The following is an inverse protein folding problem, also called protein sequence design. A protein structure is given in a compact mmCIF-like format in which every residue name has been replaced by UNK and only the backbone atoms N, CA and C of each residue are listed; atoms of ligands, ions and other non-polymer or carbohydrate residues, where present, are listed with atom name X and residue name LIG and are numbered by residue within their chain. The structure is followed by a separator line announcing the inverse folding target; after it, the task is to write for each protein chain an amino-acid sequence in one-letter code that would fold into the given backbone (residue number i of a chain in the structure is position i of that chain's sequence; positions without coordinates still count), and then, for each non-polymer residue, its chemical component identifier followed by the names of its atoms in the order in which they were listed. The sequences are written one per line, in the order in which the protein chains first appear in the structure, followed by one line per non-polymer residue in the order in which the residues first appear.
data_IF_715602038999
#
_entry.id   IF_715602038999
#
_cell.length_a   1.000
_cell.length_b   1.000
_cell.length_c   1.000
_cell.angle_alpha   90.00
_cell.angle_beta   90.00
_cell.angle_gamma   90.00
#
_symmetry.space_group_name_H-M   'P 1'
#
loop_
_entity.id
_entity.type
_entity.pdbx_description
1 polymer ?
#
# COMPACT_ATOMS: atom_id res chain seq x y z
N UNK A 1 -3.75 64.94 0.73
CA UNK A 1 -3.07 63.62 1.26
C UNK A 1 -3.74 63.00 -0.03
N UNK A 2 -2.87 61.87 -1.16
CA UNK A 2 -3.46 61.19 -1.67
C UNK A 2 -2.74 59.82 -1.55
N UNK A 3 -4.05 59.06 -1.93
CA UNK A 3 -4.44 57.36 -1.61
C UNK A 3 -3.52 56.73 -3.01
N UNK A 4 -2.33 56.15 -2.50
CA UNK A 4 -2.00 55.33 -3.66
C UNK A 4 -2.24 54.06 -3.57
N UNK A 5 -3.45 53.58 -4.33
CA UNK A 5 -3.90 52.38 -4.80
C UNK A 5 -2.93 51.56 -5.90
N UNK A 6 -2.53 50.76 -5.68
CA UNK A 6 -1.88 49.41 -6.08
C UNK A 6 -2.96 48.63 -6.86
N UNK A 7 -2.86 48.90 -8.04
CA UNK A 7 -3.35 48.08 -9.16
C UNK A 7 -2.79 46.82 -9.54
N UNK A 8 -3.98 45.72 -8.97
CA UNK A 8 -3.34 44.75 -9.53
C UNK A 8 -3.44 44.32 -11.02
N UNK A 9 -2.62 43.96 -12.03
CA UNK A 9 -2.98 43.74 -13.02
C UNK A 9 -3.08 42.75 -13.41
N UNK A 10 -4.62 42.86 -14.26
CA UNK A 10 -5.25 41.28 -14.87
C UNK A 10 -3.86 40.65 -15.90
N UNK A 11 -3.42 39.24 -15.25
CA UNK A 11 -3.18 38.27 -16.22
C UNK A 11 -3.89 37.60 -17.10
N UNK A 12 -4.13 38.12 -18.44
CA UNK A 12 -5.10 37.02 -19.00
C UNK A 12 -3.82 35.94 -19.75
N UNK A 13 -4.26 34.68 -19.57
CA UNK A 13 -3.74 33.60 -19.97
C UNK A 13 -4.36 33.20 -21.19
N UNK A 14 -3.70 34.05 -22.37
CA UNK A 14 -4.31 33.28 -23.87
C UNK A 14 -3.97 32.18 -23.90
N UNK A 15 -5.14 31.07 -24.22
CA UNK A 15 -5.21 29.36 -23.93
C UNK A 15 -4.67 29.30 -25.14
N UNK A 16 -4.26 29.65 -26.43
CA UNK A 16 -4.15 29.01 -27.52
C UNK A 16 -2.09 28.59 -27.43
N UNK A 17 -1.44 28.38 -26.70
CA UNK A 17 0.25 28.04 -26.57
C UNK A 17 0.03 26.63 -26.04
N UNK A 18 -1.01 26.43 -24.76
CA UNK A 18 -1.76 24.88 -24.30
C UNK A 18 -2.44 24.15 -24.87
N UNK A 19 -2.86 24.28 -25.88
CA UNK A 19 -3.66 23.45 -26.92
C UNK A 19 -2.83 23.25 -27.94
N UNK A 20 -1.48 23.74 -28.82
CA UNK A 20 -0.91 23.53 -29.92
C UNK A 20 0.34 22.36 -29.03
N UNK A 21 0.64 22.67 -27.83
CA UNK A 21 1.61 21.84 -26.82
C UNK A 21 1.04 20.31 -26.60
N UNK A 22 -0.51 20.59 -26.49
CA UNK A 22 -1.11 19.26 -26.11
C UNK A 22 -1.38 17.83 -27.35
N UNK A 23 -1.56 18.64 -29.05
CA UNK A 23 -1.94 18.46 -29.72
C UNK A 23 -0.72 17.89 -30.59
N UNK A 24 0.91 18.49 -30.34
CA UNK A 24 1.72 17.63 -30.47
C UNK A 24 2.08 16.93 -29.90
N UNK A 25 2.32 16.67 -28.41
CA UNK A 25 2.32 15.96 -27.63
C UNK A 25 1.95 14.68 -27.56
N UNK A 26 0.30 14.68 -27.94
CA UNK A 26 -0.29 13.58 -28.48
C UNK A 26 0.26 13.05 -29.91
N UNK A 27 0.76 13.85 -30.73
CA UNK A 27 0.60 13.13 -32.17
C UNK A 27 2.38 12.27 -31.46
N UNK A 28 3.17 12.96 -31.16
CA UNK A 28 4.53 12.23 -31.07
C UNK A 28 4.47 10.70 -29.87
N UNK A 29 3.02 10.78 -29.15
CA UNK A 29 2.99 10.00 -28.39
C UNK A 29 2.51 8.89 -29.06
N UNK A 30 1.48 9.18 -30.23
CA UNK A 30 1.21 7.93 -31.25
C UNK A 30 2.28 7.84 -32.39
N UNK A 31 3.33 8.28 -32.59
CA UNK A 31 3.82 7.60 -33.64
C UNK A 31 4.71 7.11 -32.82
N UNK A 32 4.95 7.31 -30.86
CA UNK A 32 6.42 6.57 -30.62
C UNK A 32 5.29 4.71 -30.32
N UNK A 33 4.03 5.08 -29.98
CA UNK A 33 3.36 3.70 -29.98
C UNK A 33 2.91 2.90 -30.79
N UNK A 34 3.00 3.51 -32.30
CA UNK A 34 2.95 2.75 -33.51
C UNK A 34 4.12 1.78 -33.91
N UNK A 35 5.48 2.39 -33.29
CA UNK A 35 6.47 1.99 -33.74
C UNK A 35 7.37 0.93 -32.79
N UNK A 36 6.62 1.17 -31.31
CA UNK A 36 7.05 0.21 -30.04
C UNK A 36 5.96 -1.01 -30.59
N UNK A 37 4.73 -0.83 -30.64
CA UNK A 37 3.92 -1.99 -31.24
C UNK A 37 4.87 -3.13 -32.41
N UNK A 38 5.16 -2.28 -33.12
CA UNK A 38 5.94 -3.07 -34.15
C UNK A 38 7.04 -3.89 -33.76
N UNK A 39 7.94 -3.14 -32.81
CA UNK A 39 9.00 -3.78 -32.41
C UNK A 39 8.87 -4.49 -31.08
N UNK A 40 7.79 -4.41 -30.38
CA UNK A 40 7.40 -5.24 -29.27
C UNK A 40 6.71 -6.93 -29.51
N UNK A 41 6.56 -6.86 -31.39
CA UNK A 41 6.43 -8.76 -31.92
C UNK A 41 7.40 -8.68 -31.62
N UNK A 42 8.15 -8.59 -32.41
CA UNK A 42 9.78 -8.64 -32.99
C UNK A 42 10.45 -9.24 -31.94
N UNK A 43 10.12 -8.20 -30.76
CA UNK A 43 11.07 -8.79 -29.58
C UNK A 43 10.47 -10.01 -28.91
N UNK A 44 9.42 -10.50 -28.53
CA UNK A 44 8.57 -11.52 -28.35
C UNK A 44 8.74 -13.12 -29.19
N UNK A 45 8.84 -12.60 -30.59
CA UNK A 45 9.15 -13.44 -31.53
C UNK A 45 10.93 -13.84 -31.40
N UNK A 46 11.99 -12.95 -31.22
CA UNK A 46 12.96 -13.69 -31.55
C UNK A 46 13.56 -13.48 -29.95
N UNK A 47 13.64 -12.90 -29.12
CA UNK A 47 13.84 -12.99 -28.02
C UNK A 47 13.32 -13.99 -26.98
N UNK A 48 12.19 -14.63 -27.14
CA UNK A 48 11.52 -15.50 -26.83
C UNK A 48 12.64 -17.07 -26.22
N UNK A 49 12.82 -16.95 -24.41
CA UNK A 49 13.64 -17.85 -24.15
C UNK A 49 12.73 -19.27 -23.93
N UNK A 50 12.78 -20.53 -24.79
CA UNK A 50 12.13 -21.78 -24.97
C UNK A 50 12.20 -22.74 -23.32
N UNK A 51 10.89 -23.39 -23.12
CA UNK A 51 10.92 -23.51 -21.86
C UNK A 51 12.32 -24.73 -21.72
N UNK A 52 13.00 -25.19 -22.94
CA UNK A 52 13.88 -25.84 -22.57
C UNK A 52 14.99 -25.60 -22.08
N UNK A 53 15.42 -24.29 -22.08
CA UNK A 53 16.13 -23.26 -20.56
C UNK A 53 16.37 -23.21 -19.70
N UNK A 54 14.82 -24.05 -19.16
CA UNK A 54 14.55 -23.86 -17.39
C UNK A 54 14.60 -24.95 -16.93
N UNK A 55 16.32 -25.79 -17.25
CA UNK A 55 16.68 -27.17 -16.45
C UNK A 55 17.04 -26.98 -15.37
N UNK A 56 16.13 -27.63 -14.79
CA UNK A 56 17.09 -27.46 -13.16
C UNK A 56 16.12 -26.67 -12.04
N UNK A 57 16.77 -26.39 -10.82
CA UNK A 57 16.20 -25.44 -10.25
C UNK A 57 15.62 -24.01 -10.06
N UNK A 58 15.75 -23.64 -11.77
CA UNK A 58 15.48 -22.24 -12.01
C UNK A 58 13.78 -21.75 -11.25
N UNK A 59 14.56 -21.20 -10.55
CA UNK A 59 12.80 -20.52 -9.47
C UNK A 59 12.37 -19.46 -10.53
N UNK A 60 10.70 -19.11 -11.06
CA UNK A 60 10.00 -17.99 -11.36
C UNK A 60 9.49 -17.49 -10.19
N UNK A 61 10.13 -16.42 -9.80
CA UNK A 61 9.49 -15.65 -8.66
C UNK A 61 9.97 -16.52 -7.22
N UNK A 62 8.71 -16.33 -5.94
CA UNK A 62 8.77 -16.59 -5.04
C UNK A 62 8.44 -18.33 -4.73
N UNK A 63 8.09 -19.00 -5.62
CA UNK A 63 6.65 -20.17 -5.41
C UNK A 63 8.10 -21.46 -6.44
N UNK A 64 7.90 -22.63 -5.49
CA UNK A 64 8.09 -23.89 -6.20
C UNK A 64 7.06 -24.67 -7.41
N UNK A 65 7.65 -25.27 -8.11
CA UNK A 65 6.42 -26.11 -9.06
C UNK A 65 5.37 -26.52 -8.56
N UNK A 66 5.92 -26.90 -7.25
CA UNK A 66 4.90 -27.89 -6.22
C UNK A 66 3.57 -26.64 -5.68
N UNK A 67 3.59 -25.54 -6.14
CA UNK A 67 3.45 -23.94 -5.04
C UNK A 67 3.67 -23.69 -3.52
N UNK A 68 4.87 -24.64 -3.59
CA UNK A 68 5.31 -24.10 -2.00
C UNK A 68 6.06 -22.97 -2.00
N UNK A 69 6.20 -22.24 -1.19
CA UNK A 69 7.19 -21.27 -1.00
C UNK A 69 8.20 -21.17 -1.36
N UNK A 70 9.06 -20.37 -1.84
CA UNK A 70 10.39 -20.60 -2.03
C UNK A 70 11.08 -19.67 -0.71
N UNK A 71 11.90 -20.26 0.17
CA UNK A 71 12.99 -20.34 1.16
C UNK A 71 13.78 -18.77 1.16
N UNK A 72 13.60 -17.53 1.27
CA UNK A 72 14.31 -16.38 0.61
C UNK A 72 15.04 -16.20 1.73
N UNK A 73 14.85 -16.55 2.98
CA UNK A 73 15.54 -15.76 4.56
C UNK A 73 14.96 -16.44 5.14
N UNK A 74 15.89 -16.61 6.84
CA UNK A 74 14.76 -16.78 7.90
C UNK A 74 14.58 -15.54 8.74
N UNK A 75 13.30 -14.86 9.62
CA UNK A 75 13.50 -14.26 10.04
C UNK A 75 12.64 -14.79 11.56
N UNK A 76 12.92 -13.57 12.30
CA UNK A 76 11.72 -13.99 13.34
C UNK A 76 11.03 -12.76 13.97
N UNK A 77 10.90 -12.02 12.72
CA UNK A 77 9.46 -11.02 12.92
C UNK A 77 8.19 -11.51 12.88
N UNK A 78 7.77 -12.40 12.22
CA UNK A 78 6.67 -12.99 11.65
C UNK A 78 6.75 -14.53 10.73
N UNK A 79 5.41 -15.35 11.75
CA UNK A 79 5.47 -16.53 11.26
C UNK A 79 4.36 -16.68 11.29
N UNK A 80 4.25 -17.50 9.63
CA UNK A 80 2.63 -17.70 8.85
C UNK A 80 2.29 -19.23 8.98
N UNK A 81 1.74 -20.04 9.17
CA UNK A 81 0.76 -21.25 9.87
C UNK A 81 -0.16 -21.45 9.31
N UNK A 82 -0.20 -22.42 7.78
CA UNK A 82 -1.40 -22.82 7.37
C UNK A 82 -1.48 -24.47 7.56
N UNK A 83 -0.71 -25.12 7.55
CA UNK A 83 -0.48 -26.56 7.48
C UNK A 83 0.44 -27.44 8.35
N UNK A 84 0.26 -28.32 8.80
CA UNK A 84 1.41 -28.86 9.13
C UNK A 84 1.83 -29.82 8.36
N UNK A 85 3.49 -30.32 8.64
CA UNK A 85 3.98 -31.42 8.12
C UNK A 85 4.20 -32.81 9.19
N UNK A 86 3.19 -34.06 8.71
CA UNK A 86 3.15 -35.23 9.10
C UNK A 86 3.46 -36.17 8.00
N UNK A 87 4.52 -36.67 8.57
CA UNK A 87 4.97 -37.81 7.50
C UNK A 87 5.59 -37.78 5.71
N UNK A 88 5.58 -36.28 5.82
CA UNK A 88 6.31 -35.90 4.43
C UNK A 88 4.48 -35.16 4.04
N UNK A 89 3.80 -35.18 4.53
CA UNK A 89 2.29 -35.27 3.74
C UNK A 89 2.35 -33.53 4.75
N UNK A 90 1.16 -32.89 3.76
CA UNK A 90 0.64 -31.63 4.09
C UNK A 90 -0.36 -31.36 4.56
N UNK A 91 -0.54 -31.15 6.21
CA UNK A 91 -1.98 -31.84 6.58
C UNK A 91 -2.68 -30.12 7.50
N UNK A 92 -3.70 -29.36 6.09
CA UNK A 92 -4.24 -28.45 6.28
C UNK A 92 -4.54 -27.94 8.09
N UNK A 93 -4.45 -26.94 8.18
CA UNK A 93 -4.82 -26.27 9.54
C UNK A 93 -5.26 -25.47 9.23
N UNK A 94 -6.94 -24.40 10.13
CA UNK A 94 -6.65 -23.14 10.20
C UNK A 94 -5.83 -22.27 10.43
N UNK A 95 -5.89 -21.37 9.78
CA UNK A 95 -4.87 -19.95 9.70
C UNK A 95 -4.11 -19.35 11.19
N UNK A 96 -2.87 -19.35 11.15
CA UNK A 96 -2.13 -19.03 12.79
C UNK A 96 -1.35 -17.71 11.97
N UNK A 97 -1.09 -16.58 12.47
CA UNK A 97 -0.56 -15.07 11.99
C UNK A 97 0.54 -15.39 13.55
N UNK A 98 1.68 -14.84 13.51
CA UNK A 98 2.20 -14.56 14.89
C UNK A 98 3.37 -13.32 14.43
N UNK A 99 3.40 -12.26 15.31
CA UNK A 99 3.98 -11.38 15.84
C UNK A 99 5.11 -11.24 16.35
N UNK A 100 6.07 -11.82 16.26
CA UNK A 100 7.62 -11.77 17.37
C UNK A 100 7.14 -12.87 18.22
N UNK A 101 6.47 -14.27 17.91
CA UNK A 101 6.04 -15.21 18.52
C UNK A 101 4.84 -15.06 19.24
N UNK A 102 3.91 -13.77 19.33
CA UNK A 102 2.75 -13.82 20.04
C UNK A 102 1.12 -13.88 18.93
N UNK A 103 0.51 -15.03 19.06
CA UNK A 103 -0.48 -14.61 18.11
C UNK A 103 -1.52 -13.66 17.94
N UNK A 104 -1.89 -13.22 16.74
CA UNK A 104 -2.57 -12.24 16.10
C UNK A 104 -3.72 -12.21 16.95
N UNK A 105 -4.46 -12.99 16.95
CA UNK A 105 -5.49 -13.54 17.68
C UNK A 105 -5.52 -12.80 18.89
N UNK A 106 -4.24 -13.13 19.99
CA UNK A 106 -4.66 -12.48 21.21
C UNK A 106 -4.22 -11.24 21.70
N UNK A 107 -3.09 -10.84 20.10
CA UNK A 107 -3.11 -9.14 20.39
C UNK A 107 -4.40 -8.62 20.22
N UNK A 108 -5.45 -9.26 19.08
CA UNK A 108 -6.81 -8.55 18.81
C UNK A 108 -7.70 -8.19 19.70
N UNK A 109 -8.08 -9.46 20.58
CA UNK A 109 -8.61 -9.69 21.41
C UNK A 109 -8.24 -9.03 22.46
N UNK A 110 -7.02 -8.36 23.08
CA UNK A 110 -6.53 -8.11 24.40
C UNK A 110 -7.26 -6.71 24.30
N UNK A 111 -6.86 -5.98 22.86
CA UNK A 111 -7.20 -4.29 22.55
C UNK A 111 -8.92 -4.22 22.51
N UNK A 112 -9.15 -5.34 21.93
CA UNK A 112 -10.90 -5.29 21.47
C UNK A 112 -11.39 -5.78 22.84
N UNK A 113 -10.94 -6.36 23.95
CA UNK A 113 -11.29 -6.27 25.31
C UNK A 113 -11.36 -5.17 25.88
N UNK A 114 -10.35 -4.63 26.10
CA UNK A 114 -9.80 -2.75 26.37
C UNK A 114 -10.15 -1.82 25.83
N UNK A 115 -11.00 -2.26 24.76
CA UNK A 115 -11.12 -0.79 24.25
C UNK A 115 -10.26 0.13 23.81
N UNK A 116 -8.84 -0.28 23.35
CA UNK A 116 -7.46 0.02 23.02
C UNK A 116 -7.49 0.27 21.67
N UNK A 117 -5.91 1.55 21.43
CA UNK A 117 -5.91 1.45 19.73
C UNK A 117 -4.69 0.60 20.18
N UNK A 118 -3.79 -0.50 18.89
CA UNK A 118 -3.19 -1.32 19.02
C UNK A 118 -2.13 -1.19 17.80
N UNK A 119 -2.53 -0.41 16.89
CA UNK A 119 -1.51 -0.63 16.23
C UNK A 119 -0.01 -0.34 16.56
N UNK A 120 0.08 1.00 17.49
CA UNK A 120 1.76 1.58 18.22
C UNK A 120 2.12 0.68 18.89
N UNK A 121 1.26 -0.30 19.54
CA UNK A 121 1.83 -1.38 20.33
C UNK A 121 2.48 -2.30 19.40
N UNK A 122 1.97 -2.45 18.20
CA UNK A 122 2.08 -3.76 17.08
C UNK A 122 3.29 -3.13 16.04
N UNK A 123 3.39 -1.82 15.90
CA UNK A 123 4.54 -1.38 15.67
C UNK A 123 5.90 -1.67 16.37
N UNK A 124 5.68 -0.85 17.58
CA UNK A 124 6.85 -1.00 18.79
C UNK A 124 7.05 -2.68 18.88
N UNK A 125 6.30 -3.05 19.21
CA UNK A 125 6.23 -5.14 18.98
C UNK A 125 7.27 -5.57 17.68
N UNK A 126 6.99 -4.66 16.50
CA UNK A 126 7.55 -5.63 15.48
C UNK A 126 8.83 -4.57 14.92
N UNK A 127 9.28 -3.63 15.16
CA UNK A 127 10.51 -3.40 15.59
C UNK A 127 11.56 -3.72 16.28
N UNK A 128 11.10 -3.53 17.50
CA UNK A 128 12.01 -3.37 19.12
C UNK A 128 12.06 -5.59 19.42
N UNK A 129 10.97 -6.25 19.24
CA UNK A 129 10.65 -7.65 19.42
C UNK A 129 10.20 -8.04 20.89
N UNK A 130 9.51 -6.93 21.39
CA UNK A 130 8.97 -7.11 22.72
C UNK A 130 7.82 -5.94 22.70
N UNK A 131 6.55 -6.39 23.22
CA UNK A 131 5.95 -5.12 24.00
C UNK A 131 6.27 -4.78 25.07
N UNK A 132 6.03 -2.83 24.60
CA UNK A 132 6.01 -2.20 25.41
C UNK A 132 5.39 -2.38 26.42
N UNK A 133 6.12 -1.86 27.84
CA UNK A 133 5.30 -1.30 29.10
C UNK A 133 4.20 0.15 29.50
N UNK A 134 3.23 0.17 29.50
CA UNK A 134 2.57 1.35 29.80
C UNK A 134 3.37 2.78 29.54
N UNK A 135 4.67 3.06 30.36
CA UNK A 135 5.10 4.39 29.90
C UNK A 135 6.43 4.23 28.92
N UNK A 136 6.73 3.22 27.99
CA UNK A 136 7.11 3.08 26.70
C UNK A 136 6.57 3.23 26.53
N UNK A 137 5.04 2.63 25.99
CA UNK A 137 3.99 2.73 24.60
C UNK A 137 3.76 4.49 24.73
N UNK A 138 3.49 4.98 25.91
CA UNK A 138 3.59 6.20 25.99
C UNK A 138 4.32 7.64 25.04
N UNK A 139 5.85 6.88 25.67
CA UNK A 139 6.64 7.44 24.86
C UNK A 139 7.35 6.94 23.65
N UNK A 140 6.71 6.21 23.05
CA UNK A 140 6.66 5.63 21.70
C UNK A 140 5.83 6.38 21.23
N UNK A 141 4.66 6.76 21.37
CA UNK A 141 2.98 7.45 20.73
C UNK A 141 3.64 8.80 20.87
N UNK A 142 4.48 9.81 21.78
CA UNK A 142 5.24 10.81 21.26
C UNK A 142 6.09 11.03 20.91
N UNK A 143 7.10 10.18 20.34
CA UNK A 143 8.02 10.02 19.46
C UNK A 143 7.33 9.93 17.92
N UNK A 144 6.30 8.82 17.76
CA UNK A 144 5.67 9.10 16.18
C UNK A 144 4.54 10.04 16.43
N UNK A 145 3.90 10.75 17.36
CA UNK A 145 3.64 12.06 17.11
C UNK A 145 4.54 13.12 16.47
N UNK A 146 5.62 12.92 17.20
CA UNK A 146 6.23 14.51 16.50
C UNK A 146 7.15 14.07 15.16
N UNK A 147 7.54 12.70 15.01
CA UNK A 147 7.69 12.60 13.45
C UNK A 147 7.14 12.52 12.36
N UNK A 148 5.27 12.54 12.79
CA UNK A 148 4.63 13.24 11.89
C UNK A 148 4.73 14.22 10.81
N UNK A 149 5.63 15.08 11.26
CA UNK A 149 6.12 16.52 10.70
C UNK A 149 6.69 15.80 9.65
N UNK A 150 6.35 16.60 8.43
CA UNK A 150 6.83 16.96 7.01
C UNK A 150 8.07 18.22 6.56
N UNK A 151 8.79 17.93 5.70
CA UNK A 151 9.43 19.32 5.88
C UNK A 151 8.65 19.94 5.01
N UNK A 152 9.00 21.18 5.15
CA UNK A 152 8.92 22.30 4.68
C UNK A 152 8.31 22.07 3.57
N UNK A 153 7.46 23.08 2.66
CA UNK A 153 6.76 22.70 1.41
C UNK A 153 6.55 21.24 0.76
N UNK A 154 7.22 20.38 1.32
CA UNK A 154 7.21 18.65 0.71
C UNK A 154 5.56 18.55 0.35
N UNK A 155 4.84 18.78 1.06
CA UNK A 155 3.32 18.68 0.49
C UNK A 155 2.84 19.23 -1.05
N UNK A 156 3.18 20.65 -0.80
CA UNK A 156 3.40 21.43 -1.92
C UNK A 156 4.00 20.92 -3.25
N UNK A 157 5.43 20.73 -3.00
CA UNK A 157 6.41 20.46 -4.23
C UNK A 157 6.42 18.98 -4.57
N UNK A 158 6.07 17.80 -3.76
CA UNK A 158 6.04 16.32 -4.02
C UNK A 158 4.34 15.82 -4.31
N UNK A 159 3.47 16.50 -3.79
CA UNK A 159 2.53 15.62 -3.86
C UNK A 159 1.44 16.85 -4.59
N UNK A 160 1.42 17.90 -4.24
CA UNK A 160 0.26 18.50 -5.14
C UNK A 160 0.67 19.32 -6.50
N UNK A 161 2.41 19.51 -7.07
CA UNK A 161 2.79 20.11 -8.07
C UNK A 161 3.03 18.87 -9.10
N UNK A 162 2.84 17.57 -8.73
CA UNK A 162 2.89 16.01 -9.61
C UNK A 162 1.82 15.16 -8.57
N UNK A 163 0.35 15.33 -8.83
CA UNK A 163 -0.81 14.66 -8.30
C UNK A 163 -0.52 13.47 -9.49
N UNK A 164 -0.80 12.22 -8.55
CA UNK A 164 -0.87 10.55 -9.42
C UNK A 164 -2.40 10.15 -9.23
N UNK A 165 -2.63 9.72 -10.09
CA UNK A 165 -3.83 8.68 -10.53
C UNK A 165 -3.92 7.29 -9.79
N UNK A 166 -2.51 6.71 -9.17
CA UNK A 166 -2.79 6.16 -8.53
C UNK A 166 -1.47 6.44 -7.06
N UNK A 167 -2.28 6.00 -6.13
CA UNK A 167 -1.80 6.50 -4.64
C UNK A 167 -0.62 5.86 -4.25
N UNK A 168 -0.37 4.21 -4.66
CA UNK A 168 1.16 4.05 -4.57
C UNK A 168 1.99 4.38 -4.87
N UNK A 169 2.02 4.48 -6.42
CA UNK A 169 2.96 5.61 -7.19
C UNK A 169 3.09 6.60 -6.47
N UNK A 170 1.95 7.26 -6.13
CA UNK A 170 2.62 8.70 -5.29
C UNK A 170 3.46 8.35 -4.05
N UNK A 171 2.97 7.22 -3.21
CA UNK A 171 3.42 6.88 -1.70
C UNK A 171 5.44 6.79 -2.24
N UNK A 172 5.64 5.74 -2.93
CA UNK A 172 6.99 5.40 -3.56
C UNK A 172 7.69 6.57 -3.77
N UNK A 173 7.12 7.49 -4.99
CA UNK A 173 7.84 8.92 -4.65
C UNK A 173 7.95 9.36 -3.86
N UNK A 174 7.14 9.80 -2.77
CA UNK A 174 7.44 10.71 -1.64
C UNK A 174 8.11 9.93 -1.05
N UNK A 175 8.08 8.70 -0.28
CA UNK A 175 9.30 8.10 0.30
C UNK A 175 10.71 8.29 -0.16
N UNK A 176 10.81 8.15 -2.07
CA UNK A 176 12.31 8.35 -2.09
C UNK A 176 12.50 9.57 -2.08
N UNK A 177 11.74 10.31 -2.40
CA UNK A 177 12.06 12.17 -2.21
C UNK A 177 12.26 12.39 -0.71
N UNK A 178 11.89 12.11 0.60
CA UNK A 178 12.52 12.71 1.53
C UNK A 178 14.12 11.72 1.92
N UNK A 179 14.22 11.50 1.27
CA UNK A 179 16.54 10.78 1.18
C UNK A 179 16.67 12.45 1.12
N UNK A 180 16.60 13.40 0.28
CA UNK A 180 16.93 14.47 -0.09
C UNK A 180 16.71 15.62 1.14
N UNK A 181 15.59 14.84 2.43
CA UNK A 181 14.96 15.78 3.45
C UNK A 181 16.12 15.58 4.34
N UNK A 182 17.00 14.33 4.50
CA UNK A 182 17.32 14.10 5.43
C UNK A 182 19.34 13.45 5.65
N UNK A 183 19.65 14.63 5.65
CA UNK A 183 21.24 14.66 6.13
C UNK A 183 21.95 13.35 6.20
N UNK A 184 21.48 12.14 7.13
CA UNK A 184 21.98 11.03 7.19
C UNK A 184 21.37 9.75 6.31
N UNK A 185 20.77 10.19 5.33
CA UNK A 185 19.93 9.25 4.48
C UNK A 185 20.70 8.01 4.22
N UNK A 186 22.27 8.19 3.92
CA UNK A 186 23.09 6.83 3.49
C UNK A 186 23.70 6.22 4.91
N UNK A 187 23.78 6.65 5.75
CA UNK A 187 23.91 6.15 7.36
C UNK A 187 22.88 4.99 7.29
N UNK A 188 23.69 3.69 6.94
CA UNK A 188 23.06 2.49 7.19
C UNK A 188 23.39 1.51 8.88
N UNK A 189 23.75 2.48 9.98
CA UNK A 189 23.46 2.55 11.65
C UNK A 189 22.51 1.84 11.73
N UNK A 190 22.38 0.92 12.52
CA UNK A 190 21.28 0.19 13.08
C UNK A 190 20.39 1.35 13.79
N UNK A 191 20.90 1.90 14.60
CA UNK A 191 20.56 3.40 14.88
C UNK A 191 19.65 4.43 14.52
N UNK A 192 20.46 4.57 12.78
CA UNK A 192 19.90 5.27 12.12
C UNK A 192 18.36 4.78 11.19
N UNK A 193 18.56 3.47 10.86
CA UNK A 193 17.58 2.79 10.36
C UNK A 193 16.47 2.58 11.04
N UNK A 194 16.61 2.72 12.50
CA UNK A 194 15.66 2.62 13.42
C UNK A 194 14.73 3.75 13.34
N UNK A 195 15.59 5.15 13.49
CA UNK A 195 15.33 6.39 12.79
C UNK A 195 14.13 6.43 12.08
N UNK A 196 14.94 6.04 10.61
CA UNK A 196 14.27 6.45 9.86
C UNK A 196 12.42 5.98 9.32
N UNK A 197 12.51 4.31 10.02
CA UNK A 197 11.71 3.57 9.78
C UNK A 197 10.70 4.16 11.05
N UNK A 198 11.11 4.79 12.02
CA UNK A 198 10.07 5.48 12.84
C UNK A 198 9.20 6.23 12.44
N UNK A 199 10.27 7.09 11.12
CA UNK A 199 9.85 8.60 10.75
C UNK A 199 8.75 8.23 9.48
N UNK A 200 8.95 6.91 8.78
CA UNK A 200 8.61 6.76 7.59
C UNK A 200 7.04 5.98 8.20
N UNK A 201 6.97 5.75 9.50
CA UNK A 201 5.50 4.90 10.05
C UNK A 201 4.78 5.79 10.23
N UNK A 202 5.22 7.05 11.05
CA UNK A 202 4.20 8.39 11.29
C UNK A 202 4.49 9.12 10.08
N UNK A 203 4.94 8.74 8.88
CA UNK A 203 4.60 10.32 7.96
C UNK A 203 3.72 9.40 6.63
N UNK A 204 3.82 7.82 6.53
CA UNK A 204 2.82 6.97 5.57
C UNK A 204 1.36 7.58 5.27
N UNK A 205 1.15 8.08 6.39
CA UNK A 205 -0.34 8.14 7.09
C UNK A 205 -1.06 9.39 6.38
N UNK A 206 0.20 10.60 6.46
CA UNK A 206 0.11 11.97 6.03
C UNK A 206 0.54 11.77 4.28
N UNK A 207 0.93 11.17 4.30
CA UNK A 207 1.32 10.91 2.43
C UNK A 207 0.11 10.52 1.99
N UNK A 208 -0.39 9.46 2.18
CA UNK A 208 -1.69 8.54 2.16
C UNK A 208 -2.70 9.74 1.86
N UNK A 209 -2.97 10.15 2.70
CA UNK A 209 -3.99 11.37 3.03
C UNK A 209 -3.54 12.36 1.81
N UNK A 210 -2.36 13.09 1.60
CA UNK A 210 -2.75 13.81 1.22
C UNK A 210 -3.02 13.83 -0.81
N UNK A 211 -2.00 12.24 -0.63
CA UNK A 211 -2.22 11.80 -1.98
C UNK A 211 -3.67 11.62 -2.44
N UNK A 212 -4.71 10.94 -1.33
CA UNK A 212 -5.88 11.08 -2.20
C UNK A 212 -6.37 12.41 -2.25
N UNK A 213 -6.18 13.41 -1.53
CA UNK A 213 -7.29 14.46 -1.60
C UNK A 213 -6.32 15.17 -2.99
N UNK A 214 -5.16 14.85 -2.80
CA UNK A 214 -4.37 15.67 -4.39
C UNK A 214 -5.24 14.94 -5.74
N UNK A 215 -5.16 13.48 -5.95
CA UNK A 215 -6.01 12.79 -6.48
C UNK A 215 -7.70 12.97 -6.78
N UNK A 216 -8.13 13.32 -5.39
CA UNK A 216 -9.94 14.20 -5.59
C UNK A 216 -9.87 14.84 -6.25
N UNK A 217 -9.12 15.63 -6.20
CA UNK A 217 -8.99 17.23 -6.39
C UNK A 217 -8.24 17.52 -8.03
N UNK A 218 -7.39 16.68 -8.24
CA UNK A 218 -7.18 17.20 -9.60
C UNK A 218 -7.61 16.33 -10.65
N UNK A 219 -8.25 15.22 -10.62
CA UNK A 219 -8.62 13.55 -11.05
C UNK A 219 -9.97 13.58 -11.59
N UNK A 220 -11.00 13.96 -10.03
CA UNK A 220 -11.95 13.62 -9.70
C UNK A 220 -12.93 14.48 -9.15
N UNK A 221 -12.78 15.88 -9.61
CA UNK A 221 -13.32 17.29 -9.65
C UNK A 221 -13.20 17.75 -8.18
N UNK A 222 -13.30 17.20 -6.96
CA UNK A 222 -13.44 17.41 -5.74
C UNK A 222 -12.59 18.37 -5.46
N UNK A 223 -13.14 19.23 -3.79
CA UNK A 223 -12.38 20.67 -4.10
C UNK A 223 -11.28 19.98 -3.07
N UNK A 224 -10.25 20.68 -2.86
CA UNK A 224 -8.83 20.44 -2.37
C UNK A 224 -9.29 20.78 -0.56
N UNK A 225 -8.61 20.05 0.22
CA UNK A 225 -9.10 20.06 1.85
C UNK A 225 -7.64 19.39 2.16
N UNK A 226 -6.71 19.94 2.58
CA UNK A 226 -5.80 19.24 4.10
C UNK A 226 -5.60 19.27 5.37
N UNK A 227 -5.73 18.26 5.59
CA UNK A 227 -5.80 18.47 7.69
C UNK A 227 -4.39 17.69 8.16
N UNK A 228 -4.23 18.95 8.80
CA UNK A 228 -2.82 18.40 9.95
C UNK A 228 -3.19 17.16 10.85
N UNK A 229 -2.06 16.45 10.87
CA UNK A 229 -2.71 15.31 12.07
C UNK A 229 -2.40 16.28 13.21
N UNK A 230 -2.85 15.25 14.68
CA UNK A 230 -2.88 16.05 15.59
C UNK A 230 -2.37 14.94 16.47
N UNK A 231 -1.12 15.61 17.41
CA UNK A 231 -0.31 14.85 18.17
C UNK A 231 -1.22 13.59 18.93
N UNK A 232 -2.52 14.13 19.71
CA UNK A 232 -3.39 13.01 20.82
C UNK A 232 -3.65 11.80 20.25
N UNK A 233 -3.81 12.23 18.93
CA UNK A 233 -4.36 10.88 18.13
C UNK A 233 -4.09 9.88 17.38
N UNK A 234 -4.19 8.65 17.86
CA UNK A 234 -3.70 7.59 17.20
C UNK A 234 -3.59 7.41 15.55
N UNK A 235 -2.60 6.84 15.10
CA UNK A 235 -2.75 6.43 13.30
C UNK A 235 -3.76 6.19 13.07
N UNK A 236 -5.08 5.52 13.10
CA UNK A 236 -6.18 5.43 12.97
C UNK A 236 -6.95 6.71 12.67
N UNK A 237 -7.12 6.79 13.80
CA UNK A 237 -7.67 8.30 13.84
C UNK A 237 -7.60 9.44 13.09
N UNK A 238 -6.63 9.62 13.08
CA UNK A 238 -5.33 10.81 12.10
C UNK A 238 -6.08 10.63 10.73
N UNK A 239 -5.88 9.70 10.44
CA UNK A 239 -6.19 9.00 8.87
C UNK A 239 -7.46 9.37 8.71
N UNK A 240 -8.56 8.80 9.28
CA UNK A 240 -9.81 9.28 9.20
C UNK A 240 -10.24 10.62 8.78
N UNK A 241 -9.66 11.47 10.26
CA UNK A 241 -9.63 12.90 10.00
C UNK A 241 -8.84 13.41 9.18
N UNK A 242 -7.74 13.06 8.62
CA UNK A 242 -7.32 13.50 7.47
C UNK A 242 -7.78 13.50 6.12
N UNK A 243 -8.71 12.20 5.95
CA UNK A 243 -9.40 11.84 4.34
C UNK A 243 -10.92 12.23 4.47
N UNK A 244 -11.50 12.98 5.40
CA UNK A 244 -12.63 13.85 5.69
C UNK A 244 -12.46 14.92 5.49
N UNK A 245 -13.55 15.43 4.78
CA UNK A 245 -13.82 17.20 4.68
C UNK A 245 -13.80 17.86 6.21
N UNK A 246 -14.88 17.26 6.39
CA UNK A 246 -15.40 17.65 7.90
C UNK A 246 -14.51 17.46 8.84
N UNK A 247 -13.58 15.88 8.71
CA UNK A 247 -12.79 15.49 9.87
C UNK A 247 -13.66 14.91 10.83
N UNK A 248 -14.70 14.76 10.55
CA UNK A 248 -15.83 13.38 11.89
C UNK A 248 -15.55 12.26 11.50
N UNK A 249 -15.21 11.52 12.37
CA UNK A 249 -15.60 10.20 12.56
C UNK A 249 -16.00 9.50 14.15
N UNK A 250 -16.68 8.15 13.71
CA UNK A 250 -16.88 7.44 14.98
C UNK A 250 -15.52 6.88 15.79
N UNK A 251 -15.83 6.80 16.94
CA UNK A 251 -14.76 5.41 17.63
C UNK A 251 -14.99 4.45 16.73
N UNK A 252 -16.46 3.82 16.65
CA UNK A 252 -16.21 2.17 15.78
C UNK A 252 -15.28 2.18 14.63
N UNK A 253 -15.39 3.44 13.72
CA UNK A 253 -14.65 3.48 12.89
C UNK A 253 -13.30 3.54 12.73
N UNK A 254 -12.66 3.98 13.92
CA UNK A 254 -11.32 3.84 14.16
C UNK A 254 -11.06 2.69 14.81
N UNK A 255 -11.44 2.52 15.71
CA UNK A 255 -11.08 0.81 15.59
C UNK A 255 -11.10 0.05 14.62
N UNK A 256 -12.47 0.16 13.70
CA UNK A 256 -12.23 -0.61 12.95
C UNK A 256 -10.80 -0.79 11.86
N UNK A 257 -10.71 0.83 11.60
CA UNK A 257 -9.27 0.95 10.77
C UNK A 257 -8.12 0.73 11.88
N UNK A 258 -7.51 0.51 12.90
CA UNK A 258 -6.82 0.44 13.69
C UNK A 258 -6.64 -0.71 13.65
N UNK A 259 -7.63 -2.09 13.61
CA UNK A 259 -7.94 -3.50 13.44
C UNK A 259 -7.44 -3.31 12.14
N UNK A 260 -7.84 -2.89 11.59
CA UNK A 260 -6.90 -3.36 9.88
C UNK A 260 -5.93 -3.25 9.50
N UNK A 261 -5.27 -2.01 10.28
CA UNK A 261 -3.71 -1.88 10.38
C UNK A 261 -2.69 -2.89 11.01
N UNK A 262 -3.22 -3.58 12.44
CA UNK A 262 -2.82 -4.43 12.99
C UNK A 262 -2.40 -5.66 11.96
N UNK A 263 -3.77 -6.14 11.41
CA UNK A 263 -3.97 -7.24 10.45
C UNK A 263 -2.87 -7.27 9.00
N UNK A 264 -2.41 -5.88 8.76
CA UNK A 264 -1.57 -6.02 7.83
C UNK A 264 -0.31 -5.53 7.95
N UNK A 265 0.00 -5.40 9.10
CA UNK A 265 1.71 -5.17 9.75
C UNK A 265 2.95 -5.22 9.08
N UNK A 266 2.27 -7.25 9.12
CA UNK A 266 2.95 -8.03 8.89
C UNK A 266 2.88 -9.76 8.40
N UNK A 267 3.40 -10.19 7.43
CA UNK A 267 2.61 -11.53 6.91
C UNK A 267 4.43 -12.30 6.02
N UNK A 268 4.99 -12.22 7.10
CA UNK A 268 6.04 -13.34 6.72
C UNK A 268 7.00 -12.69 5.34
N UNK A 269 7.56 -13.81 4.86
CA UNK A 269 8.54 -13.33 3.46
C UNK A 269 7.49 -12.76 2.07
N UNK A 270 6.48 -12.07 2.22
CA UNK A 270 5.76 -11.91 1.20
C UNK A 270 6.69 -10.93 0.13
N UNK A 271 6.28 -10.81 -1.22
CA UNK A 271 7.05 -10.04 -1.94
C UNK A 271 7.94 -8.78 -1.98
N UNK A 272 7.21 -7.79 -0.88
CA UNK A 272 7.52 -6.65 -0.87
C UNK A 272 8.78 -6.46 0.31
N UNK A 273 8.68 -7.65 1.20
CA UNK A 273 9.77 -7.88 2.16
C UNK A 273 10.76 -8.47 1.25
N UNK A 274 10.57 -9.57 0.45
CA UNK A 274 11.41 -9.88 -0.08
C UNK A 274 12.22 -8.32 -1.10
N UNK A 275 11.74 -7.85 -2.04
CA UNK A 275 12.11 -6.54 -2.60
C UNK A 275 13.09 -5.84 -1.78
N UNK A 276 12.58 -5.37 -0.31
CA UNK A 276 12.79 -4.74 0.33
C UNK A 276 14.38 -5.08 0.83
N UNK A 277 14.45 -6.22 1.10
CA UNK A 277 15.51 -7.37 1.52
C UNK A 277 16.57 -7.62 0.36
N UNK A 278 16.05 -7.48 -1.13
CA UNK A 278 16.78 -7.70 -2.13
C UNK A 278 17.77 -6.06 -2.40
N UNK A 279 16.99 -5.15 -2.11
CA UNK A 279 17.18 -3.83 -2.59
C UNK A 279 18.55 -3.56 -0.85
N UNK A 280 18.13 -3.50 0.25
CA UNK A 280 19.06 -3.61 1.11
C UNK A 280 19.68 -4.30 1.36
N UNK A 281 20.60 -5.42 0.61
CA UNK A 281 21.45 -6.07 0.38
C UNK A 281 22.45 -5.88 -0.65
N UNK A 282 22.61 -4.90 -1.15
CA UNK A 282 23.59 -4.00 -1.88
C UNK A 282 24.03 -2.57 -0.90
N UNK A 283 23.50 -2.85 0.24
CA UNK A 283 24.17 -1.63 1.31
C UNK A 283 23.77 -0.55 0.70
N UNK A 284 22.38 -0.25 0.18
CA UNK A 284 21.88 1.41 -0.17
C UNK A 284 21.00 1.52 1.10
N UNK A 285 20.62 2.84 0.93
CA UNK A 285 19.70 3.46 2.17
C UNK A 285 18.41 3.06 2.38
N UNK A 286 17.42 3.17 3.63
CA UNK A 286 16.11 3.05 3.66
C UNK A 286 15.32 3.61 2.60
N UNK A 287 15.34 4.27 2.39
CA UNK A 287 14.08 5.64 1.70
C UNK A 287 14.16 4.09 0.29
N UNK A 288 15.19 4.19 -0.69
CA UNK A 288 15.22 3.50 -1.53
C UNK A 288 14.75 1.91 -1.65
N UNK A 289 14.82 1.34 -0.38
CA UNK A 289 14.47 -0.28 -0.18
C UNK A 289 12.80 0.13 -0.17
N UNK A 290 12.72 0.99 1.07
CA UNK A 290 11.25 0.96 1.01
C UNK A 290 10.68 0.93 -0.14
N UNK A 291 10.94 2.15 -0.75
CA UNK A 291 10.03 2.65 -2.09
C UNK A 291 10.30 1.42 -2.84
N UNK A 292 11.03 0.75 -3.27
CA UNK A 292 11.31 -0.45 -3.76
C UNK A 292 10.27 -1.30 -3.21
N UNK A 293 9.98 -1.53 -1.82
CA UNK A 293 8.81 -2.51 -1.41
C UNK A 293 6.95 -1.81 -2.01
N UNK A 294 6.83 -0.78 -1.44
CA UNK A 294 6.07 -0.09 -1.88
C UNK A 294 5.81 0.23 -3.53
N UNK A 295 6.56 -0.04 -4.16
CA UNK A 295 6.38 -0.39 -5.84
C UNK A 295 6.16 -1.87 -6.23
N UNK A 296 6.46 -2.33 -5.83
CA UNK A 296 6.62 -4.23 -5.28
C UNK A 296 4.64 -4.00 -5.04
N UNK A 297 4.49 -3.48 -3.52
CA UNK A 297 3.28 -3.98 -3.39
C UNK A 297 2.03 -3.41 -4.40
N UNK A 298 2.35 -2.17 -5.38
CA UNK A 298 2.11 -1.80 -6.07
C UNK A 298 0.71 -2.47 -7.40
N UNK A 299 1.51 -3.55 -7.64
CA UNK A 299 2.06 -4.70 -8.19
C UNK A 299 1.02 -5.52 -8.16
N UNK A 300 -0.66 -5.55 -9.38
CA UNK A 300 -1.75 -6.31 -9.28
C UNK A 300 -1.99 -7.97 -8.78
N UNK A 301 -0.83 -8.40 -9.10
CA UNK A 301 -0.65 -9.82 -8.53
C UNK A 301 0.28 -9.61 -7.16
N UNK A 302 0.40 -8.72 -6.62
CA UNK A 302 0.82 -8.83 -5.00
C UNK A 302 -0.37 -7.95 -4.13
N UNK A 303 -0.33 -6.71 -4.59
CA UNK A 303 -0.87 -5.72 -3.64
C UNK A 303 -2.56 -5.25 -4.18
N UNK A 304 -3.00 -6.01 -5.46
CA UNK A 304 -4.26 -6.15 -6.16
C UNK A 304 -5.23 -6.28 -5.88
N UNK A 305 -5.64 -7.09 -4.52
CA UNK A 305 -6.96 -8.14 -3.77
C UNK A 305 -7.92 -6.93 -3.78
N UNK A 306 -7.72 -6.29 -2.94
CA UNK A 306 -8.52 -5.06 -2.62
C UNK A 306 -8.92 -4.03 -3.44
N UNK A 307 -8.43 -3.73 -4.98
CA UNK A 307 -9.13 -3.08 -5.83
C UNK A 307 -10.07 -4.12 -6.72
N UNK A 308 -9.39 -5.22 -6.88
CA UNK A 308 -10.53 -6.43 -7.17
C UNK A 308 -11.76 -6.80 -6.57
N UNK A 309 -11.58 -7.26 -5.33
CA UNK A 309 -12.77 -6.59 -4.55
C UNK A 309 -13.72 -5.78 -5.16
N UNK A 310 -12.90 -4.26 -4.17
CA UNK A 310 -13.93 -3.51 -4.69
C UNK A 310 -14.82 -3.46 -6.16
N UNK A 311 -14.04 -3.88 -7.10
CA UNK A 311 -14.89 -3.47 -8.53
C UNK A 311 -15.63 -4.75 -9.13
N UNK A 312 -15.10 -6.18 -8.07
CA UNK A 312 -16.05 -7.16 -7.81
C UNK A 312 -17.45 -6.37 -7.66
N UNK A 313 -17.45 -5.86 -6.50
CA UNK A 313 -18.83 -5.39 -5.20
C UNK A 313 -19.09 -3.98 -6.29
N UNK A 314 -18.93 -3.60 -6.83
CA UNK A 314 -19.51 -2.69 -7.94
C UNK A 314 -20.42 -2.96 -9.11
N UNK A 315 -19.49 -4.54 -9.74
CA UNK A 315 -20.09 -4.92 -10.80
C UNK A 315 -21.21 -5.97 -10.02
N UNK A 316 -21.38 -6.37 -8.89
CA UNK A 316 -22.50 -7.27 -8.53
C UNK A 316 -23.95 -6.05 -8.02
N UNK A 317 -23.31 -4.54 -7.23
CA UNK A 317 -24.55 -3.85 -7.26
C UNK A 317 -24.84 -2.91 -8.59
N UNK A 318 -24.41 -3.01 -9.60
CA UNK A 318 -24.18 -2.55 -10.88
C UNK A 318 -25.41 -3.86 -11.85
N UNK A 319 -25.12 -5.13 -11.48
CA UNK A 319 -26.19 -6.10 -12.38
C UNK A 319 -27.55 -6.51 -11.35
N UNK A 320 -27.07 -6.32 -9.98
CA UNK A 320 -28.51 -6.54 -9.25
C UNK A 320 -29.19 -6.20 -7.98
N UNK A 321 -28.22 -4.30 -8.28
CA UNK A 321 -29.17 -3.64 -7.57
C UNK A 321 -28.45 -3.35 -6.29
N UNK A 322 -28.77 -2.92 -5.04
CA UNK A 322 -28.40 -2.32 -3.77
C UNK A 322 -28.46 -3.61 -2.59
N UNK A 323 -30.03 -4.00 -2.47
CA UNK A 323 -30.66 -5.00 -1.71
C UNK A 323 -30.90 -5.67 -2.77
N UNK A 324 -30.11 -6.52 -3.04
CA UNK A 324 -30.89 -8.19 -4.05
C UNK A 324 -31.40 -8.69 -3.21
N UNK A 325 -32.31 -9.50 -3.93
CA UNK A 325 -32.64 -10.88 -3.16
C UNK A 325 -31.47 -12.01 -3.27
N UNK A 326 -31.37 -13.04 -2.41
CA UNK A 326 -30.75 -14.44 -2.56
C UNK A 326 -30.74 -14.95 -4.03
N UNK A 327 -31.63 -14.76 -4.48
CA UNK A 327 -31.83 -15.52 -6.13
C UNK A 327 -30.81 -14.90 -6.99
N UNK A 328 -31.22 -13.43 -6.83
CA UNK A 328 -30.63 -12.84 -7.84
C UNK A 328 -28.89 -12.52 -7.69
N UNK A 329 -28.79 -12.72 -6.44
CA UNK A 329 -27.02 -12.34 -5.57
C UNK A 329 -27.04 -13.63 -6.02
N UNK A 330 -27.18 -14.88 -6.20
CA UNK A 330 -26.73 -16.07 -5.88
C UNK A 330 -26.45 -16.44 -7.82
N UNK A 331 -27.21 -16.06 -8.54
CA UNK A 331 -27.29 -15.66 -10.14
C UNK A 331 -25.97 -14.93 -10.62
N UNK A 332 -26.05 -14.01 -10.20
CA UNK A 332 -25.01 -12.94 -10.38
C UNK A 332 -23.77 -13.63 -9.68
N UNK A 333 -23.47 -14.40 -9.07
CA UNK A 333 -21.75 -14.92 -8.33
C UNK A 333 -21.84 -16.29 -9.19
N UNK A 334 -22.85 -16.91 -9.69
CA UNK A 334 -22.80 -17.97 -10.59
C UNK A 334 -21.92 -17.43 -12.08
N UNK A 335 -22.53 -16.82 -12.47
CA UNK A 335 -22.20 -15.29 -13.77
C UNK A 335 -21.20 -15.29 -13.37
N UNK A 336 -20.19 -15.06 -12.41
CA UNK A 336 -18.96 -14.38 -12.02
C UNK A 336 -17.82 -15.66 -12.33
N UNK A 337 -18.08 -16.64 -11.44
CA UNK A 337 -17.30 -17.58 -11.46
C UNK A 337 -17.44 -18.37 -12.99
N UNK A 338 -18.80 -18.21 -13.78
CA UNK A 338 -18.33 -19.02 -14.83
C UNK A 338 -17.86 -18.03 -16.56
N UNK A 339 -17.10 -16.63 -15.27
CA UNK A 339 -16.27 -15.51 -16.11
C UNK A 339 -17.14 -15.09 -17.23
N UNK A 340 -18.80 -14.99 -17.35
CA UNK A 340 -19.55 -14.37 -18.00
C UNK A 340 -19.75 -12.69 -17.67
N UNK A 341 -19.40 -12.44 -16.71
CA UNK A 341 -19.33 -11.23 -15.96
C UNK A 341 -18.54 -10.81 -15.67
N UNK A 342 -18.10 -9.22 -14.96
CA UNK A 342 -17.06 -8.97 -14.40
C UNK A 342 -15.69 -8.42 -15.09
N UNK A 343 -14.71 -8.89 -14.22
CA UNK A 343 -13.29 -9.06 -15.76
C UNK A 343 -13.22 -10.54 -15.85
N UNK A 344 -14.22 -11.07 -15.93
CA UNK A 344 -13.79 -12.97 -16.66
C UNK A 344 -12.68 -13.69 -16.08
N UNK A 345 -12.29 -13.14 -14.99
CA UNK A 345 -11.24 -14.40 -14.74
C UNK A 345 -11.70 -15.96 -13.82
N UNK A 346 -13.22 -15.93 -13.70
CA UNK A 346 -14.15 -17.01 -12.89
C UNK A 346 -13.68 -16.83 -11.70
N UNK A 347 -13.50 -15.54 -10.60
CA UNK A 347 -12.77 -15.48 -9.66
C UNK A 347 -14.00 -14.78 -8.63
N UNK A 348 -13.92 -15.23 -7.57
CA UNK A 348 -14.99 -14.29 -6.59
C UNK A 348 -13.45 -13.80 -5.48
N UNK A 349 -12.90 -12.66 -5.83
CA UNK A 349 -12.03 -11.82 -5.13
C UNK A 349 -12.86 -11.37 -3.50
N UNK A 350 -11.30 -11.96 -2.85
CA UNK A 350 -11.45 -11.66 -1.68
C UNK A 350 -12.20 -13.32 -0.84
N UNK A 351 -11.71 -14.26 -1.38
CA UNK A 351 -12.20 -15.99 -1.09
C UNK A 351 -11.19 -16.78 -1.30
N UNK A 352 -10.69 -17.24 -0.89
CA UNK A 352 -9.39 -17.76 -0.29
C UNK A 352 -7.47 -17.20 -0.24
N UNK A 353 -6.95 -18.23 0.17
CA UNK A 353 -5.61 -16.91 0.09
C UNK A 353 -4.75 -18.12 -0.23
N UNK A 354 -3.34 -17.58 -0.89
CA UNK A 354 -2.28 -18.36 -1.28
C UNK A 354 -1.52 -19.35 -0.52
N UNK A 355 -1.81 -19.26 0.95
CA UNK A 355 -1.16 -19.77 2.12
C UNK A 355 -2.25 -20.64 3.12
N UNK A 356 -3.04 -20.00 3.21
CA UNK A 356 -3.80 -20.93 3.87
C UNK A 356 -4.86 -21.73 3.33
N UNK A 357 -5.14 -22.81 3.96
CA UNK A 357 -6.13 -23.62 3.29
C UNK A 357 -7.37 -23.78 3.80
N UNK A 358 -7.80 -23.89 4.98
CA UNK A 358 -9.20 -23.97 5.76
C UNK A 358 -9.49 -22.11 6.17
N UNK A 359 -8.96 -21.96 6.66
CA UNK A 359 -9.53 -20.35 7.33
C UNK A 359 -8.27 -19.20 7.33
N UNK A 360 -8.28 -17.87 7.26
CA UNK A 360 -7.42 -16.87 7.74
C UNK A 360 -7.53 -17.12 9.46
N UNK A 361 -6.24 -16.23 9.71
CA UNK A 361 -6.09 -16.23 11.12
C UNK A 361 -7.29 -15.51 11.98
#
# INVERSE_FOLDING_TARGET
MKENGIQYGKITVTGAAGRRGKEQGMKENGVIQEYTGSLSRQIREEYHIGEEYYHGEIKRGLRNSDGTGVMVGVTKVGSVQGYLLQDGQRIPIPGRLYYRGIELNDIVEAHRAEGTFGFEEVAYLLLLGRLPAAEELAQFNQILANARQMPAAFTEDMILKAPSRNIMNQLARSVLALYSFDDNADDASPENILRQSIELIARFPLIAANALMAKRHYFEGNSLYLHNPLPELSVAENLLRMTRADKSYTAQEAHLLDLMLILHAEHSSNNSTFVCRAISSSGTDTYSAIAGAVGSLKGPLHGGANAKVLQMFRTIRDTVGATPTDEALGACLDDLLDGKTGDRSGKLYGLGHAVYKMSDP
#
